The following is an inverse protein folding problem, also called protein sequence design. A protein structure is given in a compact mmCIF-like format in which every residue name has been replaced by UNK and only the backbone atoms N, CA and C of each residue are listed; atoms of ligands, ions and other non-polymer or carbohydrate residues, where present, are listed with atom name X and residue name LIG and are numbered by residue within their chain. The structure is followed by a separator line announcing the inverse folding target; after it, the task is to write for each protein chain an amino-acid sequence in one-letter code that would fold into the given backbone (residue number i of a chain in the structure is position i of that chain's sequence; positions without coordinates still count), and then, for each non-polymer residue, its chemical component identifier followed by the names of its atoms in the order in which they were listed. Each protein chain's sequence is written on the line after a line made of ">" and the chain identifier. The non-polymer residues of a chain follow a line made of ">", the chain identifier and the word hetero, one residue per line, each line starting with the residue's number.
data_IF_502636025825
#
_entry.id   IF_502636025825
#
_cell.length_a   1.000
_cell.length_b   1.000
_cell.length_c   1.000
_cell.angle_alpha   90.00
_cell.angle_beta   90.00
_cell.angle_gamma   90.00
#
_symmetry.space_group_name_H-M   'P 1'
#
loop_
_entity.id
_entity.type
_entity.pdbx_description
1 polymer ?
#
# COMPACT_ATOMS: atom_id res chain seq x y z
N UNK A 1 2.04 17.60 9.27
CA UNK A 1 3.02 16.51 7.90
C UNK A 1 4.32 17.22 8.16
N UNK A 2 4.40 18.15 8.24
CA UNK A 2 5.96 18.79 8.24
C UNK A 2 6.45 19.62 9.42
N UNK A 3 6.54 18.46 10.25
CA UNK A 3 7.23 18.89 11.54
C UNK A 3 8.70 19.79 12.03
N UNK A 4 8.81 19.46 10.42
CA UNK A 4 10.51 20.40 10.91
C UNK A 4 10.65 21.81 9.82
N UNK A 5 9.50 22.10 9.29
CA UNK A 5 9.13 23.09 8.23
C UNK A 5 10.42 22.95 7.39
N UNK A 6 10.44 21.61 6.78
CA UNK A 6 11.65 21.58 5.28
C UNK A 6 10.83 21.39 4.61
N UNK A 7 9.77 22.08 4.06
CA UNK A 7 8.85 21.63 2.87
C UNK A 7 8.36 23.06 2.49
N UNK A 8 7.76 23.07 1.47
CA UNK A 8 6.83 24.25 0.75
C UNK A 8 5.59 23.58 1.52
N UNK A 9 4.32 24.60 0.96
CA UNK A 9 3.20 24.60 1.23
C UNK A 9 3.00 23.56 -0.56
N UNK A 10 3.36 23.89 -1.51
CA UNK A 10 3.29 23.06 -2.77
C UNK A 10 3.75 21.63 -2.94
N UNK A 11 5.07 21.89 -2.30
CA UNK A 11 5.26 19.88 -1.84
C UNK A 11 4.21 19.56 -1.10
N UNK A 12 3.51 20.09 0.22
CA UNK A 12 3.19 19.07 0.72
C UNK A 12 1.74 18.69 0.36
N UNK A 13 1.21 19.99 -0.71
CA UNK A 13 -0.35 19.72 -1.27
C UNK A 13 0.30 18.61 -2.17
N UNK A 14 1.22 18.57 -3.43
CA UNK A 14 1.17 17.34 -3.73
C UNK A 14 1.19 16.17 -3.01
N UNK A 15 2.27 16.34 -2.15
CA UNK A 15 2.00 14.94 -1.50
C UNK A 15 0.44 13.94 -1.66
N UNK A 16 0.20 15.12 -0.80
CA UNK A 16 -1.46 15.06 -0.13
C UNK A 16 -2.69 14.58 -1.88
N UNK A 17 -2.17 15.48 -2.68
CA UNK A 17 -3.15 15.48 -3.99
C UNK A 17 -2.48 13.71 -4.53
N UNK A 18 -1.22 13.08 -4.17
CA UNK A 18 -0.71 12.01 -5.11
C UNK A 18 -1.33 10.53 -4.14
N UNK A 19 -1.86 10.57 -2.86
CA UNK A 19 -2.87 9.93 -2.15
C UNK A 19 -4.42 10.05 -1.96
N UNK A 20 -4.68 11.06 -2.80
CA UNK A 20 -6.30 11.02 -3.04
C UNK A 20 -7.06 12.26 -1.74
N UNK A 21 -6.03 12.09 -0.98
CA UNK A 21 -6.62 13.51 0.50
C UNK A 21 -6.33 15.14 0.00
N UNK A 22 -6.21 15.22 -0.90
CA UNK A 22 -6.75 16.45 -1.76
C UNK A 22 -6.94 16.50 -3.05
N UNK A 23 -8.56 16.76 -3.64
CA UNK A 23 -8.55 16.49 -4.79
C UNK A 23 -8.91 17.90 -5.58
N UNK A 24 -8.74 18.87 -4.80
CA UNK A 24 -8.83 20.58 -5.25
C UNK A 24 -10.03 21.00 -5.63
N UNK A 25 -11.39 20.18 -5.14
CA UNK A 25 -12.77 20.32 -5.45
C UNK A 25 -13.23 20.31 -3.84
N UNK A 26 -13.78 22.13 -3.68
CA UNK A 26 -14.21 22.26 -1.93
C UNK A 26 -14.92 21.53 -1.17
N UNK A 27 -16.28 20.81 -2.28
CA UNK A 27 -17.26 19.76 -1.69
C UNK A 27 -16.61 18.30 -1.49
N UNK A 28 -15.73 17.53 -1.79
CA UNK A 28 -15.33 16.52 -1.77
C UNK A 28 -14.07 16.14 -0.83
N UNK A 29 -13.22 17.78 -0.09
CA UNK A 29 -11.90 17.27 0.54
C UNK A 29 -12.17 17.63 2.19
N UNK A 30 -11.43 16.29 2.54
CA UNK A 30 -11.51 16.56 3.98
C UNK A 30 -10.93 17.50 4.69
N UNK A 31 -9.55 17.78 3.95
CA UNK A 31 -8.57 18.48 3.99
C UNK A 31 -9.00 20.04 2.77
N UNK A 32 -10.19 21.09 3.42
CA UNK A 32 -9.61 22.51 2.98
C UNK A 32 -9.01 22.56 2.58
N UNK A 33 -7.75 22.75 3.24
CA UNK A 33 -6.26 23.71 3.39
C UNK A 33 -5.64 22.71 4.35
N UNK A 34 -4.51 23.69 4.02
CA UNK A 34 -3.30 22.98 5.40
C UNK A 34 -3.47 23.46 6.21
N UNK A 35 -4.21 24.14 6.80
CA UNK A 35 -4.50 24.38 8.40
C UNK A 35 -5.64 23.91 8.96
N UNK A 36 -6.01 23.02 8.00
CA UNK A 36 -7.18 21.72 8.82
C UNK A 36 -6.18 21.23 9.69
N UNK A 37 -7.25 21.57 10.83
CA UNK A 37 -6.97 20.92 12.57
C UNK A 37 -6.68 19.21 12.41
N UNK A 38 -6.06 19.11 13.06
CA UNK A 38 -5.50 17.50 13.25
C UNK A 38 -5.44 17.03 14.51
N UNK A 39 -6.67 16.73 15.19
CA UNK A 39 -6.58 16.59 16.72
C UNK A 39 -5.91 15.35 17.16
N UNK A 40 -5.64 15.15 18.27
CA UNK A 40 -4.38 14.30 18.98
C UNK A 40 -5.00 12.92 18.81
N UNK A 41 -3.52 12.39 17.98
CA UNK A 41 -3.82 10.82 17.71
C UNK A 41 -4.34 10.85 16.54
N UNK A 42 -4.71 11.75 15.38
CA UNK A 42 -5.53 12.18 14.41
C UNK A 42 -6.75 11.51 14.55
N UNK A 43 -7.88 11.48 15.44
CA UNK A 43 -8.89 10.93 16.01
C UNK A 43 -9.84 11.77 15.10
N UNK A 44 -9.98 12.72 14.77
CA UNK A 44 -10.51 12.97 13.32
C UNK A 44 -10.73 12.61 12.48
N UNK A 45 -10.04 11.99 11.83
CA UNK A 45 -9.25 10.63 10.99
C UNK A 45 -9.56 9.23 11.19
N UNK A 46 -10.45 9.21 9.59
CA UNK A 46 -10.75 7.83 9.46
C UNK A 46 -9.47 6.64 9.75
N UNK A 47 -9.29 5.54 9.85
CA UNK A 47 -8.26 4.26 9.92
C UNK A 47 -7.71 4.63 8.55
N UNK A 48 -8.47 4.62 7.51
CA UNK A 48 -7.56 4.66 6.17
C UNK A 48 -7.23 6.13 6.15
N UNK A 49 -7.78 6.97 6.72
CA UNK A 49 -7.48 8.80 6.46
C UNK A 49 -5.99 8.52 6.97
N UNK A 50 -5.70 8.15 8.29
CA UNK A 50 -4.65 8.20 8.90
C UNK A 50 -3.52 7.42 8.02
N UNK A 51 -3.53 6.30 7.63
CA UNK A 51 -2.79 5.61 6.43
C UNK A 51 -2.45 6.34 5.28
N UNK A 52 -3.15 7.31 4.91
CA UNK A 52 -3.31 7.73 3.47
C UNK A 52 -2.02 9.09 3.68
N UNK A 53 -2.57 9.87 5.14
CA UNK A 53 -1.68 10.49 5.55
C UNK A 53 -0.09 10.29 6.01
N UNK A 54 -0.25 8.81 6.50
CA UNK A 54 1.26 8.69 6.52
C UNK A 54 2.12 8.24 5.38
N UNK A 55 1.41 7.45 4.40
CA UNK A 55 1.72 7.57 2.74
C UNK A 55 2.37 8.81 2.20
N UNK A 56 1.59 9.88 2.65
CA UNK A 56 1.86 11.20 1.85
C UNK A 56 3.24 11.78 2.33
N UNK A 57 3.53 11.32 3.67
CA UNK A 57 4.79 11.86 4.41
C UNK A 57 5.67 11.19 4.33
N UNK A 58 5.83 9.60 3.50
CA UNK A 58 6.61 8.61 3.11
C UNK A 58 6.89 9.31 1.75
N UNK A 59 5.83 9.95 0.51
CA UNK A 59 6.18 10.56 -0.68
C UNK A 59 6.86 12.11 -0.34
N UNK A 60 6.80 12.56 0.44
CA UNK A 60 7.21 13.90 0.62
C UNK A 60 8.40 13.82 1.25
N UNK A 61 9.07 12.66 1.89
CA UNK A 61 10.22 12.90 2.29
C UNK A 61 11.38 11.85 1.41
N UNK A 62 10.64 11.51 0.57
CA UNK A 62 11.34 10.17 -0.81
C UNK A 62 11.94 9.00 0.03
N UNK A 63 11.57 8.60 0.43
CA UNK A 63 11.95 7.53 1.73
C UNK A 63 12.13 6.15 0.46
N UNK A 64 13.24 5.73 0.85
CA UNK A 64 13.64 4.47 -0.09
C UNK A 64 13.76 3.09 0.74
N UNK A 65 12.80 2.94 1.64
CA UNK A 65 12.50 1.90 2.39
C UNK A 65 11.25 1.92 3.10
N UNK A 66 10.08 1.23 2.55
CA UNK A 66 8.43 1.57 2.91
C UNK A 66 8.27 -0.02 3.52
N UNK A 67 7.79 0.44 4.96
CA UNK A 67 7.38 -0.71 5.46
C UNK A 67 5.92 -0.90 5.69
N UNK A 68 4.89 -1.73 5.33
CA UNK A 68 4.15 -1.95 5.35
C UNK A 68 3.42 -3.29 6.01
N UNK A 69 2.59 -3.02 7.41
CA UNK A 69 2.76 -4.00 8.57
C UNK A 69 1.03 -3.85 8.38
N UNK A 70 0.06 -4.72 8.16
CA UNK A 70 -1.16 -5.13 8.12
C UNK A 70 -1.92 -3.32 7.82
N UNK A 71 -1.45 -2.98 6.82
CA UNK A 71 -1.20 -1.89 6.84
C UNK A 71 -3.30 -1.29 6.27
N UNK A 72 -3.61 -2.59 5.84
CA UNK A 72 -4.85 -2.11 4.57
C UNK A 72 -5.73 -3.27 5.46
N UNK A 73 -5.95 -4.22 6.53
CA UNK A 73 -6.59 -5.24 6.72
C UNK A 73 -7.91 -4.51 7.93
N UNK A 74 -7.69 -3.03 7.93
CA UNK A 74 -8.93 -2.77 8.56
C UNK A 74 -9.92 -1.20 7.82
N UNK A 75 -9.00 -1.54 6.28
CA UNK A 75 -9.26 -0.39 5.79
C UNK A 75 -10.50 -0.76 4.67
N UNK A 76 -11.74 0.38 4.22
CA UNK A 76 -12.45 0.30 3.27
C UNK A 76 -12.07 -0.04 2.06
N UNK A 77 -12.12 -0.87 1.02
CA UNK A 77 -12.57 -1.07 -0.29
C UNK A 77 -11.69 0.18 -0.84
N UNK A 78 -12.14 0.99 -1.62
CA UNK A 78 -12.01 2.36 -1.80
C UNK A 78 -10.65 2.74 -1.21
N UNK A 79 -10.09 2.75 -0.14
CA UNK A 79 -9.18 3.55 0.51
C UNK A 79 -7.94 2.47 0.20
N UNK A 80 -8.47 0.93 0.25
CA UNK A 80 -7.38 0.22 0.06
C UNK A 80 -6.83 0.53 -1.39
N UNK A 81 -7.74 0.57 -2.30
CA UNK A 81 -7.62 0.62 -3.75
C UNK A 81 -7.04 1.74 -3.97
N UNK A 82 -6.92 2.93 -3.21
CA UNK A 82 -6.02 4.05 -3.63
C UNK A 82 -4.83 4.00 -2.66
N UNK A 83 -4.76 2.96 -2.17
CA UNK A 83 -3.73 2.99 -1.48
C UNK A 83 -2.62 1.97 -1.80
N UNK A 84 -3.00 1.29 -2.87
CA UNK A 84 -2.12 0.55 -3.51
C UNK A 84 -1.99 0.79 -5.16
N UNK A 85 -2.80 1.74 -4.98
CA UNK A 85 -2.74 2.75 -6.66
C UNK A 85 -1.68 3.34 -6.09
N UNK A 86 -1.75 4.27 -5.31
CA UNK A 86 -0.35 5.39 -5.05
C UNK A 86 1.24 4.61 -4.92
N UNK A 87 1.07 3.22 -4.08
CA UNK A 87 1.88 2.54 -3.82
C UNK A 87 2.92 2.53 -5.56
N UNK A 88 2.05 1.49 -6.15
CA UNK A 88 2.86 1.49 -7.33
C UNK A 88 3.16 2.67 -8.26
N UNK A 89 2.38 3.48 -8.19
CA UNK A 89 2.85 4.91 -9.37
C UNK A 89 3.77 5.80 -9.00
N UNK A 90 4.55 6.01 -7.46
CA UNK A 90 4.54 7.01 -6.48
C UNK A 90 5.71 6.68 -5.91
N UNK A 91 6.24 5.56 -5.76
CA UNK A 91 7.23 4.56 -5.14
C UNK A 91 8.09 3.95 -5.85
N UNK A 92 8.54 4.04 -7.39
CA UNK A 92 8.98 3.31 -8.11
C UNK A 92 10.63 3.30 -7.73
N UNK A 93 10.96 3.96 -7.16
CA UNK A 93 12.58 4.45 -6.44
C UNK A 93 12.56 3.67 -5.30
N UNK A 94 11.66 3.20 -4.79
CA UNK A 94 11.69 2.46 -3.10
C UNK A 94 11.65 1.36 -2.95
N UNK A 95 12.06 0.52 -2.05
CA UNK A 95 11.68 -1.19 -1.81
C UNK A 95 10.51 -0.65 -1.03
N UNK A 96 9.76 -1.69 -1.03
CA UNK A 96 8.71 -2.01 -0.65
C UNK A 96 8.54 -3.11 0.07
N UNK A 97 8.51 -3.22 1.26
CA UNK A 97 8.36 -4.39 2.04
C UNK A 97 6.84 -4.73 2.88
N UNK A 98 5.66 -5.65 2.74
CA UNK A 98 4.43 -5.69 3.24
C UNK A 98 4.63 -7.05 3.76
N UNK A 99 3.87 -7.19 5.10
CA UNK A 99 3.48 -8.03 5.63
C UNK A 99 1.85 -7.79 5.23
N UNK A 100 1.07 -8.81 4.21
CA UNK A 100 -0.56 -8.96 3.44
C UNK A 100 -1.40 -9.96 4.47
N UNK A 101 -2.46 -9.15 4.32
CA UNK A 101 -2.98 -10.48 4.82
C UNK A 101 -4.48 -10.81 3.84
N UNK A 102 -4.19 -9.86 2.51
CA UNK A 102 -5.19 -9.92 1.38
C UNK A 102 -4.05 -10.22 -0.19
N UNK A 103 -4.08 -11.66 -0.52
CA UNK A 103 -2.96 -12.18 -1.34
C UNK A 103 -2.88 -11.05 -3.08
N UNK A 104 -4.08 -10.68 -3.05
CA UNK A 104 -4.35 -9.57 -4.30
C UNK A 104 -3.90 -8.99 -3.91
N UNK A 105 -3.01 -8.61 -2.95
CA UNK A 105 -2.43 -6.82 -2.40
C UNK A 105 -0.83 -7.15 -3.20
N UNK A 106 -0.63 -8.29 -2.87
CA UNK A 106 0.91 -9.10 -3.05
C UNK A 106 1.54 -9.50 -4.45
N UNK A 107 -0.03 -9.89 -5.10
CA UNK A 107 0.56 -10.66 -6.32
C UNK A 107 1.16 -10.50 -7.53
N UNK A 108 1.41 -8.88 -7.37
CA UNK A 108 1.93 -8.10 -8.73
C UNK A 108 3.43 -8.04 -8.15
N UNK A 109 3.95 -8.39 -6.96
CA UNK A 109 5.30 -7.42 -6.39
C UNK A 109 6.19 -8.89 -7.05
N UNK A 110 7.87 -7.87 -6.88
CA UNK A 110 9.01 -8.96 -7.36
C UNK A 110 9.14 -9.98 -6.97
N UNK A 111 8.68 -10.16 -5.79
CA UNK A 111 8.95 -11.63 -5.04
C UNK A 111 8.03 -12.04 -3.73
N UNK A 112 7.43 -13.01 -3.49
CA UNK A 112 7.20 -13.21 -2.24
C UNK A 112 7.69 -14.08 -1.66
N UNK A 113 8.22 -13.90 0.04
CA UNK A 113 8.53 -14.31 0.95
C UNK A 113 7.74 -15.37 2.12
N UNK A 114 7.33 -16.67 1.53
CA UNK A 114 6.74 -16.99 2.83
C UNK A 114 7.52 -17.80 4.03
N UNK A 115 7.21 -17.59 4.88
CA UNK A 115 7.49 -17.84 6.84
C UNK A 115 6.47 -19.23 7.20
N UNK A 116 7.53 -20.25 7.76
CA UNK A 116 6.87 -20.90 8.16
C UNK A 116 7.60 -21.89 9.42
N UNK A 117 6.60 -21.51 10.90
CA UNK A 117 8.07 -21.41 11.91
C UNK A 117 8.92 -21.14 12.11
N UNK A 118 8.98 -19.92 11.49
CA UNK A 118 9.96 -18.61 11.87
C UNK A 118 11.51 -19.03 11.16
N UNK A 119 11.19 -19.95 9.78
CA UNK A 119 11.89 -20.13 8.88
C UNK A 119 11.40 -19.84 7.40
N UNK A 120 11.97 -19.41 6.47
CA UNK A 120 11.76 -19.13 5.50
C UNK A 120 11.44 -20.47 4.58
N UNK A 121 10.69 -20.73 3.78
CA UNK A 121 10.07 -22.12 3.42
C UNK A 121 10.14 -21.96 1.62
N UNK A 122 9.81 -20.38 1.61
CA UNK A 122 9.83 -20.02 0.09
C UNK A 122 10.07 -18.63 -0.26
N UNK A 123 11.30 -18.26 -1.26
CA UNK A 123 11.04 -17.01 -1.75
C UNK A 123 10.84 -17.13 -3.27
N UNK A 124 9.71 -16.35 -4.37
CA UNK A 124 10.22 -16.02 -5.75
C UNK A 124 9.05 -15.53 -5.93
N UNK A 125 9.04 -15.01 -7.73
CA UNK A 125 8.38 -14.23 -7.97
C UNK A 125 6.88 -15.01 -7.79
N UNK A 126 5.50 -13.93 -7.61
CA UNK A 126 4.60 -14.70 -7.54
C UNK A 126 4.05 -15.41 -8.39
N UNK A 127 3.99 -15.31 -9.21
CA UNK A 127 3.50 -16.28 -10.56
C UNK A 127 4.71 -17.56 -10.84
N UNK A 128 5.59 -17.81 -10.48
CA UNK A 128 6.51 -19.22 -10.10
C UNK A 128 5.73 -19.67 -9.35
N UNK A 129 5.67 -18.87 -7.97
CA UNK A 129 5.06 -19.76 -6.90
C UNK A 129 3.82 -20.63 -6.90
N UNK A 130 2.31 -19.20 -7.58
CA UNK A 130 1.11 -19.90 -7.93
C UNK A 130 1.03 -20.68 -9.19
N UNK A 131 1.94 -20.75 -10.14
CA UNK A 131 1.97 -22.37 -10.85
C UNK A 131 2.34 -23.24 -10.51
N UNK A 132 3.24 -23.40 -9.49
CA UNK A 132 3.90 -24.64 -8.55
C UNK A 132 2.87 -24.88 -7.86
N UNK A 133 1.91 -26.25 -8.24
CA UNK A 133 0.94 -27.14 -7.09
C UNK A 133 1.39 -27.37 -5.54
N UNK A 134 2.64 -27.62 -5.68
CA UNK A 134 3.37 -27.77 -4.45
C UNK A 134 3.64 -26.83 -3.70
N UNK A 135 3.76 -25.75 -4.30
CA UNK A 135 3.82 -24.68 -3.26
C UNK A 135 2.94 -24.18 -2.32
N UNK A 136 3.49 -23.70 -1.06
CA UNK A 136 2.72 -23.47 -0.01
C UNK A 136 1.84 -22.36 -0.50
N UNK A 137 2.40 -21.36 -1.17
CA UNK A 137 2.34 -20.07 -1.42
C UNK A 137 0.58 -20.26 -2.24
N UNK A 138 1.02 -21.55 -2.98
CA UNK A 138 0.18 -22.05 -4.65
C UNK A 138 -1.36 -22.69 -3.62
N UNK A 139 -1.30 -23.03 -2.41
CA UNK A 139 -2.07 -23.71 -1.31
C UNK A 139 -2.58 -22.05 -0.96
N UNK A 140 -2.43 -21.31 -0.23
CA UNK A 140 -2.73 -20.11 0.05
C UNK A 140 -3.98 -19.50 -0.28
N UNK A 141 -3.63 -19.25 -2.00
CA UNK A 141 -3.95 -19.04 -2.94
C UNK A 141 -5.43 -19.48 -3.51
N UNK A 142 -5.18 -20.84 -3.51
CA UNK A 142 -6.06 -22.18 -3.68
C UNK A 142 -7.30 -22.07 -2.40
N UNK A 143 -6.95 -21.52 -1.06
CA UNK A 143 -7.98 -21.48 0.13
C UNK A 143 -9.04 -20.05 -0.33
N UNK A 144 -8.01 -19.36 -0.93
CA UNK A 144 -8.46 -17.91 -1.28
C UNK A 144 -10.00 -18.18 -1.94
N UNK A 145 -10.23 -18.66 -2.61
CA UNK A 145 -11.33 -18.94 -4.23
C UNK A 145 -11.04 -17.99 -4.69
N UNK A 146 -10.06 -17.73 -4.67
CA UNK A 146 -9.52 -16.27 -5.93
C UNK A 146 -8.56 -17.08 -6.64
N UNK A 147 -7.99 -18.09 -7.50
CA UNK A 147 -7.15 -18.91 -7.45
C UNK A 147 -6.78 -18.45 -8.99
N UNK A 148 -7.87 -18.52 -9.94
CA UNK A 148 -8.08 -18.42 -11.29
C UNK A 148 -7.21 -16.51 -11.74
N UNK A 149 -8.16 -15.91 -10.76
CA UNK A 149 -8.05 -14.76 -10.85
C UNK A 149 -6.29 -14.09 -10.80
N UNK A 150 -5.93 -14.74 -9.31
CA UNK A 150 -4.54 -14.44 -8.98
C UNK A 150 -3.19 -15.26 -9.66
N UNK A 151 -3.92 -15.93 -10.78
CA UNK A 151 -3.11 -16.44 -11.35
C UNK A 151 -2.78 -15.60 -12.81
N UNK A 152 -4.17 -15.03 -13.08
CA UNK A 152 -4.15 -13.94 -13.83
C UNK A 152 -3.38 -12.76 -13.80
N UNK A 153 -3.19 -12.42 -12.60
CA UNK A 153 -3.28 -11.28 -12.45
C UNK A 153 -1.32 -11.61 -12.39
N UNK A 154 -1.24 -12.76 -11.89
CA UNK A 154 0.23 -12.65 -11.08
C UNK A 154 1.21 -12.75 -13.15
N UNK A 155 0.55 -13.58 -13.54
CA UNK A 155 0.90 -14.12 -14.93
C UNK A 155 1.08 -12.45 -16.30
N UNK A 156 0.27 -11.29 -15.53
CA UNK A 156 0.15 -9.71 -16.34
C UNK A 156 1.34 -9.45 -16.11
N UNK A 157 1.73 -9.40 -14.64
CA UNK A 157 2.80 -8.87 -13.82
C UNK A 157 4.49 -9.53 -14.02
N UNK A 158 4.22 -10.93 -14.17
CA UNK A 158 5.67 -11.34 -15.17
C UNK A 158 6.57 -11.24 -16.11
N UNK A 159 7.20 -10.45 -16.11
CA UNK A 159 8.15 -9.85 -17.27
C UNK A 159 9.21 -10.34 -16.87
#
# INVERSE_FOLDING_TARGET
>A
MDIQNQYSDTEILDSLKKVHLFTGKENQNKFSNLDTVITEGGGNLSHGERQLVCLARSLLRNTKIILLDEAISSIDYNTDYILXQSLREHFNNSNILTIAHRLRTIIDYDKILVLDAGKVVEYDNPYVLITNTDSLFYRMCENSSELESLIKLAKEAYV
#
